data_IF_451481314859
#
_entry.id   IF_451481314859
#
_cell.length_a   1.000
_cell.length_b   1.000
_cell.length_c   1.000
_cell.angle_alpha   90.00
_cell.angle_beta   90.00
_cell.angle_gamma   90.00
#
_symmetry.space_group_name_H-M   'P 1'
#
loop_
_entity.id
_entity.type
_entity.pdbx_description
1 polymer ?
#
# COMPACT_ATOMS: atom_id res chain seq x y z
N UNK A 1 -9.55 14.31 -35.58
CA UNK A 1 -10.98 14.05 -36.27
C UNK A 1 -10.85 12.24 -35.60
N UNK A 2 -11.31 11.50 -35.60
CA UNK A 2 -11.49 10.32 -35.05
C UNK A 2 -12.16 9.37 -36.35
N UNK A 3 -11.30 8.29 -37.17
CA UNK A 3 -11.72 7.69 -38.09
C UNK A 3 -12.88 7.05 -37.73
N UNK A 4 -14.22 7.18 -38.42
CA UNK A 4 -15.36 5.92 -38.55
C UNK A 4 -14.69 4.75 -39.06
N UNK A 5 -14.89 3.75 -37.65
CA UNK A 5 -14.62 2.10 -38.46
C UNK A 5 -15.48 2.09 -40.07
N UNK A 6 -14.94 1.14 -40.79
CA UNK A 6 -14.91 0.63 -41.83
C UNK A 6 -16.95 0.15 -41.81
N UNK A 7 -17.05 -0.74 -41.28
CA UNK A 7 -18.46 -1.04 -40.93
C UNK A 7 -19.85 -0.29 -40.52
N UNK A 8 -19.43 1.38 -40.07
CA UNK A 8 -19.76 2.55 -39.71
C UNK A 8 -19.75 2.85 -40.89
N UNK A 9 -19.19 3.00 -41.65
CA UNK A 9 -19.04 3.95 -42.74
C UNK A 9 -19.94 3.06 -44.13
N UNK A 10 -19.76 1.63 -44.02
CA UNK A 10 -20.16 0.76 -44.82
C UNK A 10 -22.09 0.52 -44.43
N UNK A 11 -22.24 0.51 -43.60
CA UNK A 11 -23.54 1.00 -42.68
C UNK A 11 -24.42 2.11 -43.23
N UNK A 12 -23.52 3.49 -42.66
CA UNK A 12 -24.25 4.30 -43.22
C UNK A 12 -24.41 4.89 -44.22
N UNK A 13 -23.15 3.79 -45.72
CA UNK A 13 -23.41 4.02 -47.39
C UNK A 13 -24.55 3.11 -47.46
N UNK A 14 -25.03 2.28 -46.99
CA UNK A 14 -26.08 1.23 -47.11
C UNK A 14 -27.04 1.93 -47.09
N UNK A 15 -27.56 2.91 -45.86
CA UNK A 15 -28.54 3.25 -45.17
C UNK A 15 -29.23 4.67 -46.75
N UNK A 16 -27.91 5.22 -47.00
CA UNK A 16 -28.07 6.34 -47.97
C UNK A 16 -28.09 5.42 -48.90
N UNK A 17 -27.72 4.87 -49.44
CA UNK A 17 -28.19 4.23 -50.97
C UNK A 17 -29.71 3.56 -51.05
N UNK A 18 -29.90 2.93 -49.61
CA UNK A 18 -31.24 2.41 -49.68
C UNK A 18 -32.54 3.66 -49.66
N UNK A 19 -32.00 5.05 -49.13
CA UNK A 19 -32.43 6.43 -49.16
C UNK A 19 -33.23 6.72 -50.90
N UNK A 20 -32.10 7.00 -50.99
CA UNK A 20 -31.60 6.93 -52.95
C UNK A 20 -32.89 6.53 -53.43
N UNK A 21 -32.60 4.93 -53.06
CA UNK A 21 -33.72 4.31 -54.18
C UNK A 21 -35.06 4.59 -54.17
N UNK A 22 -35.31 4.63 -52.90
CA UNK A 22 -36.67 4.91 -52.55
C UNK A 22 -37.27 6.26 -53.33
N UNK A 23 -36.44 7.39 -52.64
CA UNK A 23 -36.56 8.39 -53.50
C UNK A 23 -37.08 8.12 -55.29
N UNK A 24 -35.97 7.28 -56.14
CA UNK A 24 -35.65 7.39 -57.37
C UNK A 24 -36.97 6.79 -57.81
N UNK A 25 -37.76 5.62 -56.91
CA UNK A 25 -38.34 4.38 -57.77
C UNK A 25 -39.78 5.07 -57.22
N UNK A 26 -39.93 6.00 -56.31
CA UNK A 26 -41.18 6.88 -55.98
C UNK A 26 -41.70 7.65 -57.75
N UNK A 27 -40.34 8.02 -58.14
CA UNK A 27 -41.10 8.22 -59.96
C UNK A 27 -40.95 7.54 -60.52
N UNK A 28 -40.59 6.23 -60.48
CA UNK A 28 -40.72 5.56 -61.67
C UNK A 28 -42.43 5.32 -61.87
N UNK A 29 -42.37 5.11 -63.69
CA UNK A 29 -43.84 4.80 -64.47
C UNK A 29 -43.84 3.25 -63.74
N UNK A 30 -43.52 2.93 -62.75
CA UNK A 30 -44.15 1.31 -62.53
C UNK A 30 -44.83 1.27 -60.75
N UNK A 31 -44.90 2.58 -60.49
CA UNK A 31 -45.09 2.47 -59.05
C UNK A 31 -45.68 4.29 -59.30
N UNK A 32 -45.64 4.90 -60.08
CA UNK A 32 -46.31 5.99 -59.95
C UNK A 32 -46.77 6.30 -61.19
N UNK A 33 -48.16 6.49 -61.78
CA UNK A 33 -48.92 7.03 -62.84
C UNK A 33 -48.82 8.65 -63.05
N UNK A 34 -47.98 9.36 -62.22
CA UNK A 34 -48.04 10.83 -62.34
C UNK A 34 -48.92 11.62 -62.25
N UNK A 35 -50.52 10.75 -61.81
CA UNK A 35 -51.90 11.69 -61.74
C UNK A 35 -52.02 12.20 -60.48
N UNK A 36 -51.00 12.14 -59.49
CA UNK A 36 -51.17 12.79 -58.10
C UNK A 36 -51.72 12.20 -57.30
N UNK A 37 -52.71 11.21 -57.58
CA UNK A 37 -53.82 10.44 -56.58
C UNK A 37 -53.43 9.07 -56.39
N UNK A 38 -54.07 8.90 -55.50
CA UNK A 38 -53.06 7.94 -55.10
C UNK A 38 -53.97 6.22 -54.96
N UNK A 39 -53.21 5.53 -55.81
CA UNK A 39 -53.84 4.07 -56.96
C UNK A 39 -53.29 3.22 -55.88
N UNK A 40 -54.62 2.32 -54.91
CA UNK A 40 -54.22 1.22 -54.01
C UNK A 40 -52.66 0.03 -55.06
N UNK A 41 -52.91 0.08 -56.17
CA UNK A 41 -52.28 -1.45 -56.75
C UNK A 41 -50.69 -0.70 -56.53
N UNK A 42 -50.85 0.56 -57.11
CA UNK A 42 -49.00 0.99 -57.20
C UNK A 42 -48.95 1.47 -55.77
N UNK A 43 -49.65 1.55 -55.14
CA UNK A 43 -49.16 1.96 -53.84
C UNK A 43 -48.52 0.79 -53.23
N UNK A 44 -49.28 -0.70 -53.26
CA UNK A 44 -49.30 -1.47 -52.72
C UNK A 44 -47.84 -2.75 -53.55
N UNK A 45 -47.40 -2.61 -54.55
CA UNK A 45 -46.69 -2.92 -55.20
C UNK A 45 -45.34 -1.92 -55.05
N UNK A 46 -45.35 -0.71 -54.53
CA UNK A 46 -44.32 0.16 -54.17
C UNK A 46 -44.09 -0.27 -52.91
N UNK A 47 -44.83 -0.36 -51.71
CA UNK A 47 -44.85 -1.19 -50.75
C UNK A 47 -43.93 -2.19 -50.54
N UNK A 48 -44.84 -3.28 -51.52
CA UNK A 48 -44.05 -4.23 -51.38
C UNK A 48 -42.24 -4.56 -52.15
N UNK A 49 -41.93 -3.43 -53.01
CA UNK A 49 -40.45 -2.96 -53.52
C UNK A 49 -39.85 -2.77 -52.48
N UNK A 50 -40.40 -1.65 -51.58
CA UNK A 50 -39.50 -1.30 -50.38
C UNK A 50 -39.33 -2.45 -48.93
N UNK A 51 -40.50 -2.97 -49.05
CA UNK A 51 -39.95 -4.09 -48.00
C UNK A 51 -39.08 -5.39 -48.62
N UNK A 52 -39.48 -5.84 -49.49
CA UNK A 52 -38.72 -6.88 -50.11
C UNK A 52 -37.31 -6.30 -50.49
N UNK A 53 -36.83 -5.13 -51.21
CA UNK A 53 -35.70 -5.08 -51.23
C UNK A 53 -34.61 -3.76 -50.67
N UNK A 54 -35.48 -3.03 -49.91
CA UNK A 54 -34.71 -1.62 -49.61
C UNK A 54 -34.48 -2.14 -48.04
N UNK A 55 -36.35 -2.60 -47.60
CA UNK A 55 -36.04 -3.33 -46.18
C UNK A 55 -34.67 -4.07 -45.48
N UNK A 56 -34.47 -4.95 -46.22
CA UNK A 56 -33.05 -6.04 -46.28
C UNK A 56 -31.63 -5.36 -45.85
N UNK A 57 -31.65 -3.71 -46.73
CA UNK A 57 -30.63 -2.78 -47.38
C UNK A 57 -30.23 -2.09 -45.43
N UNK A 58 -31.76 -1.57 -45.53
CA UNK A 58 -31.63 -1.16 -43.93
C UNK A 58 -31.71 -1.58 -42.65
N UNK A 59 -31.59 -3.18 -42.80
CA UNK A 59 -31.80 -3.97 -41.89
C UNK A 59 -30.28 -4.70 -41.96
N UNK A 60 -29.55 -4.91 -42.67
CA UNK A 60 -28.08 -4.61 -42.87
C UNK A 60 -27.54 -3.50 -42.47
N UNK A 61 -27.43 -2.80 -43.01
CA UNK A 61 -27.17 -1.72 -42.21
C UNK A 61 -27.48 -1.43 -40.76
N UNK A 62 -28.47 -1.39 -40.18
CA UNK A 62 -28.57 -1.28 -39.02
C UNK A 62 -28.02 -2.44 -38.05
N UNK A 63 -28.14 -3.53 -38.47
CA UNK A 63 -27.14 -4.77 -37.88
C UNK A 63 -25.45 -4.48 -37.95
N UNK A 64 -24.81 -3.67 -38.73
CA UNK A 64 -23.43 -3.45 -39.24
C UNK A 64 -23.61 -2.11 -37.56
N UNK A 65 -24.00 -1.56 -38.08
CA UNK A 65 -24.20 -0.44 -36.91
C UNK A 65 -24.07 -0.87 -35.42
N UNK A 66 -25.39 -1.52 -35.46
CA UNK A 66 -25.68 -2.28 -33.51
C UNK A 66 -24.35 -3.24 -33.36
N UNK A 67 -23.70 -3.93 -34.42
CA UNK A 67 -22.73 -4.75 -34.38
C UNK A 67 -21.38 -3.82 -33.58
N UNK A 68 -21.01 -2.79 -34.49
CA UNK A 68 -20.15 -2.02 -34.15
C UNK A 68 -20.26 -1.07 -32.15
N UNK A 69 -21.47 -1.07 -32.23
CA UNK A 69 -21.68 -0.35 -31.22
C UNK A 69 -21.52 -1.24 -30.29
N UNK A 70 -22.30 -2.43 -29.86
CA UNK A 70 -21.91 -3.86 -29.09
C UNK A 70 -20.01 -4.09 -28.87
N UNK A 71 -19.65 -4.05 -30.30
CA UNK A 71 -18.29 -4.23 -30.11
C UNK A 71 -17.23 -2.89 -29.21
N UNK A 72 -18.24 -1.82 -29.63
CA UNK A 72 -17.58 -0.72 -28.45
C UNK A 72 -18.02 -0.18 -27.24
N UNK A 73 -19.04 -0.58 -27.24
CA UNK A 73 -19.38 -0.87 -25.47
C UNK A 73 -18.79 -2.20 -25.01
N UNK A 74 -18.54 -2.81 -25.55
CA UNK A 74 -17.20 -3.92 -24.79
C UNK A 74 -16.11 -3.94 -24.71
N UNK A 75 -15.40 -3.34 -25.18
CA UNK A 75 -14.45 -2.48 -24.98
C UNK A 75 -14.49 -1.20 -24.34
N UNK A 76 -15.14 -0.72 -24.26
CA UNK A 76 -15.45 0.53 -22.75
C UNK A 76 -15.97 -0.19 -21.54
N UNK A 77 -16.99 -1.36 -21.44
CA UNK A 77 -17.13 -1.90 -20.42
C UNK A 77 -15.52 -2.59 -19.67
N UNK A 78 -14.95 -3.59 -20.41
CA UNK A 78 -13.44 -3.77 -20.06
C UNK A 78 -12.81 -2.68 -19.38
N UNK A 79 -12.48 -2.05 -20.12
CA UNK A 79 -11.21 -0.42 -19.55
C UNK A 79 -12.40 0.07 -18.10
N UNK A 80 -13.87 0.37 -17.96
CA UNK A 80 -14.36 0.85 -17.15
C UNK A 80 -14.07 -0.30 -15.46
N UNK A 81 -14.19 -1.45 -16.20
CA UNK A 81 -14.21 -2.56 -14.71
C UNK A 81 -12.62 -2.51 -13.70
N UNK A 82 -11.56 -2.50 -15.28
CA UNK A 82 -10.45 -2.13 -15.28
C UNK A 82 -10.20 -0.98 -14.34
N UNK A 83 -10.80 0.11 -14.74
CA UNK A 83 -10.76 1.40 -13.80
C UNK A 83 -11.04 1.47 -12.34
N UNK A 84 -12.08 0.85 -12.25
CA UNK A 84 -13.01 0.35 -11.35
C UNK A 84 -11.94 -0.38 -10.17
N UNK A 85 -11.64 -1.66 -10.56
CA UNK A 85 -10.88 -2.60 -9.84
C UNK A 85 -9.27 -2.15 -9.07
N UNK A 86 -8.92 -0.82 -10.29
CA UNK A 86 -7.97 0.42 -9.37
C UNK A 86 -8.72 1.27 -8.39
N UNK A 87 -10.04 1.73 -8.59
CA UNK A 87 -10.25 2.57 -7.73
C UNK A 87 -10.57 2.20 -5.96
N UNK A 88 -11.29 1.25 -6.67
CA UNK A 88 -11.29 -0.16 -5.01
C UNK A 88 -10.02 0.13 -4.63
N UNK A 89 -8.82 -0.50 -5.43
CA UNK A 89 -7.68 -0.88 -4.49
C UNK A 89 -7.19 0.97 -3.71
N UNK A 90 -7.09 1.55 -4.65
CA UNK A 90 -6.92 2.50 -4.07
C UNK A 90 -6.98 3.16 -2.99
N UNK A 91 -9.00 3.09 -3.07
CA UNK A 91 -9.60 3.54 -1.90
C UNK A 91 -9.45 2.78 -0.57
N UNK A 92 -8.69 1.42 -0.77
CA UNK A 92 -8.61 0.38 0.61
C UNK A 92 -7.05 0.68 0.70
N UNK A 93 -6.18 0.90 -0.07
CA UNK A 93 -4.80 1.56 0.23
C UNK A 93 -5.27 2.86 1.02
N UNK A 94 -5.76 3.68 0.76
CA UNK A 94 -5.95 5.13 1.22
C UNK A 94 -6.38 4.59 2.94
N UNK A 95 -7.74 4.18 2.78
CA UNK A 95 -8.11 3.55 3.95
C UNK A 95 -7.18 2.84 5.31
N UNK A 96 -6.56 2.11 4.81
CA UNK A 96 -5.17 1.15 5.35
C UNK A 96 -4.20 2.81 5.98
N UNK A 97 -4.08 3.75 4.84
CA UNK A 97 -2.56 4.91 5.42
C UNK A 97 -3.99 5.06 6.87
N UNK A 98 -5.07 5.44 6.10
CA UNK A 98 -5.97 6.34 7.62
C UNK A 98 -5.46 5.60 8.47
N UNK A 99 -6.44 4.73 8.99
CA UNK A 99 -5.93 3.20 9.96
C UNK A 99 -4.35 3.38 10.49
N UNK A 100 -3.56 3.72 9.68
CA UNK A 100 -1.77 3.46 10.48
C UNK A 100 -2.12 4.69 10.96
N UNK A 101 -2.46 6.05 10.67
CA UNK A 101 -2.39 7.54 10.89
C UNK A 101 -3.19 7.53 12.46
N UNK A 102 -4.29 6.65 12.47
CA UNK A 102 -5.27 6.40 13.39
C UNK A 102 -4.42 5.81 14.83
N UNK A 103 -4.19 4.58 14.35
CA UNK A 103 -2.99 3.67 15.03
C UNK A 103 -2.25 4.66 15.94
N UNK A 104 -1.54 5.62 15.27
CA UNK A 104 -0.57 6.70 15.64
C UNK A 104 -1.15 7.83 16.68
N UNK A 105 -2.10 8.01 16.03
CA UNK A 105 -2.86 9.66 16.93
C UNK A 105 -3.58 8.78 17.96
N UNK A 106 -3.69 7.59 18.35
CA UNK A 106 -4.70 7.01 19.67
C UNK A 106 -3.57 6.50 20.26
N UNK A 107 -1.90 6.69 19.97
CA UNK A 107 -0.87 6.40 20.75
C UNK A 107 -0.62 7.33 22.29
N UNK A 108 -0.84 6.71 23.89
CA UNK A 108 -0.18 7.62 24.54
C UNK A 108 0.27 6.46 25.15
N UNK A 109 1.24 7.66 26.13
CA UNK A 109 2.40 6.94 27.05
C UNK A 109 2.64 8.11 27.98
N UNK A 110 2.51 7.54 29.61
CA UNK A 110 2.47 8.38 30.40
C UNK A 110 4.38 8.38 30.80
N UNK A 111 4.74 9.87 30.83
CA UNK A 111 6.04 10.47 31.00
C UNK A 111 6.75 9.63 32.03
N UNK A 112 7.99 8.45 32.07
CA UNK A 112 8.08 7.85 33.32
C UNK A 112 8.91 8.38 34.34
N UNK A 113 9.26 9.79 33.99
CA UNK A 113 10.22 10.98 35.12
C UNK A 113 9.03 11.82 35.34
N UNK A 114 7.67 11.89 35.19
CA UNK A 114 6.99 12.80 35.81
C UNK A 114 5.95 12.41 36.06
N UNK A 115 4.81 13.10 36.95
CA UNK A 115 3.91 12.76 37.69
C UNK A 115 2.87 12.68 36.88
N UNK A 116 2.42 14.07 35.81
CA UNK A 116 1.01 13.72 35.77
C UNK A 116 0.94 14.28 33.22
N UNK A 117 2.49 14.26 33.30
CA UNK A 117 2.42 14.06 31.77
C UNK A 117 2.43 13.06 30.73
N UNK A 118 1.94 13.27 29.62
CA UNK A 118 1.52 12.01 28.98
C UNK A 118 2.30 12.28 27.36
N UNK A 119 3.13 11.56 26.75
CA UNK A 119 3.65 11.46 25.69
C UNK A 119 2.20 11.31 24.48
N UNK A 120 1.43 11.80 23.66
CA UNK A 120 0.69 11.79 22.42
C UNK A 120 1.32 11.47 21.35
N UNK A 121 0.83 10.48 20.47
CA UNK A 121 0.72 10.65 18.86
C UNK A 121 1.97 10.29 18.49
N UNK A 122 2.43 11.08 17.37
CA UNK A 122 4.05 10.63 17.17
C UNK A 122 5.01 11.19 18.43
N UNK A 123 4.59 11.99 19.91
CA UNK A 123 6.05 12.49 20.52
C UNK A 123 5.73 10.71 21.06
N UNK A 124 5.32 9.55 21.02
CA UNK A 124 5.45 8.73 22.02
C UNK A 124 6.78 8.29 21.29
N UNK A 125 7.43 8.27 19.63
CA UNK A 125 8.48 7.48 19.49
C UNK A 125 10.00 8.38 19.42
N UNK A 126 9.45 10.05 19.98
CA UNK A 126 10.48 10.58 20.71
C UNK A 126 11.15 9.86 22.21
N UNK A 127 10.09 9.43 22.96
CA UNK A 127 10.61 8.84 23.95
C UNK A 127 10.76 7.55 23.89
N UNK A 128 10.38 6.93 23.04
CA UNK A 128 10.85 5.28 22.59
C UNK A 128 12.16 5.41 22.04
N UNK A 129 12.75 6.42 21.46
CA UNK A 129 13.97 6.91 20.91
C UNK A 129 14.94 7.41 21.92
N UNK A 130 14.47 7.96 23.04
CA UNK A 130 15.11 8.20 24.41
C UNK A 130 15.73 6.85 25.35
N UNK A 131 14.38 6.63 25.42
CA UNK A 131 14.72 5.32 25.86
C UNK A 131 15.72 4.30 25.58
N UNK A 132 15.37 3.89 24.31
CA UNK A 132 16.43 2.96 23.38
C UNK A 132 18.04 3.77 23.48
N UNK A 133 18.37 4.85 23.49
CA UNK A 133 19.75 5.38 23.26
C UNK A 133 20.24 5.05 24.73
N UNK A 134 19.56 5.16 25.92
CA UNK A 134 19.74 5.10 27.30
C UNK A 134 19.77 3.27 27.69
N UNK A 135 19.35 2.57 26.97
CA UNK A 135 19.42 1.25 27.12
C UNK A 135 20.71 0.39 26.36
N UNK A 136 20.64 0.92 25.30
CA UNK A 136 22.11 0.73 24.14
C UNK A 136 23.49 0.86 25.03
N UNK A 137 23.35 2.50 25.47
CA UNK A 137 24.49 2.29 26.62
C UNK A 137 24.56 1.28 27.43
N UNK A 138 23.86 1.20 28.01
CA UNK A 138 23.88 0.50 29.34
C UNK A 138 24.43 -1.07 28.72
N UNK A 139 23.02 -1.81 27.60
CA UNK A 139 23.38 -2.79 27.25
C UNK A 139 24.95 -3.01 25.87
N UNK A 140 25.48 -1.87 25.16
CA UNK A 140 26.77 -1.72 24.82
C UNK A 140 27.60 -1.95 25.96
N UNK A 141 27.64 -1.27 27.24
CA UNK A 141 28.52 -0.94 27.98
C UNK A 141 28.86 -2.46 28.89
N UNK A 142 27.56 -3.52 28.62
CA UNK A 142 27.83 -5.38 29.24
C UNK A 142 28.63 -5.80 28.15
N UNK A 143 27.71 -5.73 27.27
CA UNK A 143 28.19 -6.42 25.81
C UNK A 143 29.77 -6.39 25.24
N UNK A 144 30.22 -5.04 25.11
CA UNK A 144 31.64 -5.06 25.57
C UNK A 144 32.82 -6.17 26.11
N UNK A 145 32.31 -6.03 27.19
CA UNK A 145 32.99 -7.19 28.06
C UNK A 145 32.58 -8.46 28.59
N UNK A 146 31.95 -9.02 27.35
CA UNK A 146 31.35 -9.98 27.21
C UNK A 146 32.43 -11.08 26.62
N UNK A 147 33.00 -11.43 26.60
CA UNK A 147 33.91 -12.67 25.67
C UNK A 147 33.27 -13.94 25.04
N UNK A 148 32.11 -14.06 25.04
CA UNK A 148 31.21 -15.07 24.66
C UNK A 148 30.39 -14.62 23.45
N UNK A 149 30.52 -13.46 23.36
CA UNK A 149 30.19 -12.56 21.83
C UNK A 149 31.41 -12.14 21.37
N UNK A 150 31.11 -12.08 19.86
CA UNK A 150 32.60 -12.23 18.95
C UNK A 150 32.39 -10.46 18.67
N UNK A 151 33.40 -9.91 18.54
CA UNK A 151 33.68 -8.98 18.52
C UNK A 151 33.20 -8.53 16.91
N UNK A 152 32.65 -8.93 15.92
CA UNK A 152 32.11 -8.21 14.62
C UNK A 152 30.70 -8.36 15.19
N UNK A 153 29.95 -8.79 16.31
CA UNK A 153 28.87 -9.00 16.48
C UNK A 153 28.33 -8.41 17.45
N UNK A 154 29.37 -7.90 18.07
CA UNK A 154 29.05 -6.79 19.51
C UNK A 154 27.60 -5.98 19.25
N UNK A 155 27.75 -4.73 18.25
CA UNK A 155 27.14 -4.27 18.36
C UNK A 155 25.30 -4.34 17.85
N UNK A 156 25.54 -5.46 16.78
CA UNK A 156 24.19 -6.12 16.47
C UNK A 156 23.69 -6.87 17.61
N UNK A 157 24.35 -7.67 18.77
CA UNK A 157 23.82 -7.78 19.72
C UNK A 157 23.39 -7.11 20.75
N UNK A 158 24.04 -5.70 20.42
CA UNK A 158 23.85 -4.82 21.74
C UNK A 158 22.56 -3.76 21.00
N UNK A 159 22.27 -3.78 19.99
CA UNK A 159 21.15 -3.49 18.93
C UNK A 159 19.89 -4.46 19.62
N UNK A 160 19.85 -5.38 19.55
CA UNK A 160 19.13 -6.60 19.41
C UNK A 160 18.79 -6.87 21.06
N UNK A 161 19.34 -6.69 21.94
CA UNK A 161 19.21 -6.64 23.23
C UNK A 161 18.31 -5.57 23.52
N UNK A 162 18.88 -4.24 23.42
CA UNK A 162 18.17 -3.48 23.84
C UNK A 162 16.61 -2.96 22.78
N UNK A 163 16.93 -3.25 21.89
CA UNK A 163 15.30 -3.12 21.49
C UNK A 163 14.31 -4.03 21.88
N UNK A 164 14.74 -5.18 22.25
CA UNK A 164 14.09 -6.35 22.90
C UNK A 164 13.51 -6.00 23.94
N UNK A 165 14.50 -5.27 24.96
CA UNK A 165 13.95 -4.47 26.02
C UNK A 165 13.21 -3.31 26.42
N UNK A 166 13.17 -2.38 24.87
CA UNK A 166 12.00 -1.08 24.63
C UNK A 166 10.88 -1.83 24.33
N UNK A 167 11.11 -3.13 23.91
CA UNK A 167 9.64 -3.99 23.11
C UNK A 167 8.71 -4.45 24.42
N UNK A 168 9.42 -5.08 25.03
CA UNK A 168 8.59 -6.22 26.10
C UNK A 168 9.01 -5.62 27.74
N UNK A 169 9.84 -4.94 27.58
CA UNK A 169 10.32 -4.19 29.10
C UNK A 169 10.89 -5.47 29.77
N UNK A 170 11.29 -4.69 30.90
CA UNK A 170 11.59 -5.99 32.29
C UNK A 170 10.93 -6.04 33.33
N UNK A 171 9.25 -5.45 33.11
CA UNK A 171 8.55 -5.77 34.15
C UNK A 171 8.06 -7.23 34.90
N UNK A 172 7.89 -7.37 35.73
CA UNK A 172 7.67 -9.03 36.28
C UNK A 172 6.45 -9.42 34.86
N UNK A 173 5.54 -9.07 34.53
CA UNK A 173 4.32 -9.80 33.52
C UNK A 173 5.15 -9.45 32.48
N UNK A 174 6.00 -8.71 31.70
CA UNK A 174 6.59 -8.49 30.72
C UNK A 174 8.30 -9.45 30.35
N UNK A 175 8.56 -9.96 31.41
CA UNK A 175 9.77 -10.61 31.39
C UNK A 175 9.85 -11.83 30.89
N UNK A 176 8.89 -13.20 31.40
CA UNK A 176 8.66 -14.04 30.43
C UNK A 176 8.85 -13.85 28.95
N UNK A 177 8.27 -13.14 28.60
CA UNK A 177 8.04 -12.83 26.99
C UNK A 177 9.70 -12.15 26.77
N UNK A 178 9.95 -11.02 26.94
CA UNK A 178 11.16 -11.23 26.93
C UNK A 178 12.36 -11.94 26.75
N UNK A 179 12.40 -12.86 28.14
CA UNK A 179 13.74 -14.22 28.05
C UNK A 179 13.45 -14.72 26.75
N UNK A 180 12.09 -15.28 26.71
CA UNK A 180 11.77 -16.00 25.54
C UNK A 180 12.87 -15.85 24.22
N UNK A 181 12.58 -14.49 24.02
CA UNK A 181 13.02 -13.75 22.93
C UNK A 181 14.41 -13.56 22.77
N UNK A 182 15.15 -13.24 24.03
CA UNK A 182 16.55 -13.10 24.00
C UNK A 182 16.77 -15.00 23.81
N UNK A 183 16.68 -15.65 24.23
CA UNK A 183 16.95 -16.92 23.83
C UNK A 183 16.86 -17.69 22.73
N UNK A 184 15.65 -16.91 21.93
CA UNK A 184 15.67 -17.49 20.90
C UNK A 184 16.27 -17.19 19.91
N UNK A 185 17.19 -15.54 19.93
CA UNK A 185 17.85 -15.23 19.33
C UNK A 185 19.53 -15.34 19.73
N UNK A 186 19.50 -16.15 20.68
CA UNK A 186 21.18 -17.21 21.39
C UNK A 186 21.84 -16.05 22.52
N UNK A 187 20.78 -15.09 23.10
CA UNK A 187 21.53 -14.68 24.15
C UNK A 187 21.21 -15.80 25.52
N UNK A 188 22.51 -15.83 26.37
CA UNK A 188 22.20 -16.48 27.24
C UNK A 188 21.49 -16.03 28.81
N UNK A 189 21.30 -16.72 29.75
CA UNK A 189 21.16 -16.11 31.43
C UNK A 189 21.72 -15.60 31.39
N UNK A 190 23.21 -15.75 31.99
CA UNK A 190 24.82 -15.36 32.33
C UNK A 190 25.21 -13.72 31.36
N UNK A 191 24.65 -13.92 30.81
CA UNK A 191 24.91 -12.52 29.90
C UNK A 191 23.59 -11.53 30.09
N UNK A 192 22.39 -12.04 30.10
CA UNK A 192 21.32 -11.04 30.29
C UNK A 192 20.70 -10.56 31.61
N UNK A 193 20.52 -11.35 32.48
CA UNK A 193 20.48 -11.29 34.04
C UNK A 193 20.76 -10.07 34.31
N UNK A 194 21.83 -9.70 34.20
CA UNK A 194 22.89 -8.91 35.21
C UNK A 194 22.13 -7.47 34.39
N UNK A 195 22.09 -7.62 33.81
CA UNK A 195 21.33 -6.40 32.48
C UNK A 195 20.62 -6.47 32.96
N UNK A 196 19.58 -6.93 33.08
CA UNK A 196 18.13 -7.07 32.94
C UNK A 196 17.55 -6.15 34.14
N UNK A 197 18.66 -7.12 35.13
CA UNK A 197 18.49 -6.71 36.96
C UNK A 197 18.75 -5.19 36.94
N UNK A 198 19.53 -4.63 36.32
CA UNK A 198 20.35 -3.42 36.39
C UNK A 198 19.01 -2.49 36.09
N UNK A 199 18.64 -3.18 34.89
CA UNK A 199 17.49 -1.85 34.08
C UNK A 199 16.38 -1.90 35.19
N UNK A 200 16.08 -3.31 35.45
CA UNK A 200 15.32 -3.56 36.63
C UNK A 200 14.67 -2.27 38.02
N UNK A 201 16.10 -2.01 38.38
CA UNK A 201 15.99 -1.25 39.50
C UNK A 201 15.59 0.43 39.10
N UNK A 202 15.29 0.59 37.89
CA UNK A 202 15.05 2.06 37.49
C UNK A 202 13.78 1.56 37.21
N UNK A 203 12.98 3.04 38.22
CA UNK A 203 11.62 2.92 38.36
C UNK A 203 10.73 4.01 37.85
N UNK A 204 10.21 4.35 37.77
CA UNK A 204 9.35 5.65 37.60
C UNK A 204 9.05 6.27 38.23
N UNK A 205 9.04 7.69 38.35
CA UNK A 205 8.82 8.75 39.40
C UNK A 205 7.56 9.00 40.43
N UNK A 206 6.38 8.73 39.61
CA UNK A 206 4.76 8.83 39.61
C UNK A 206 4.28 7.05 40.33
N UNK A 207 4.89 5.95 40.42
CA UNK A 207 4.82 5.04 41.48
C UNK A 207 6.35 3.80 41.36
N UNK A 208 6.74 4.10 42.48
CA UNK A 208 7.85 3.15 42.77
C UNK A 208 7.83 1.90 42.91
N UNK A 209 6.48 1.52 42.77
CA UNK A 209 6.50 -0.25 41.92
C UNK A 209 6.29 -0.60 40.68
N UNK A 210 6.28 1.05 39.72
CA UNK A 210 6.64 0.63 38.06
C UNK A 210 7.77 0.67 37.65
N UNK A 211 7.79 -0.15 36.71
CA UNK A 211 9.31 0.15 36.31
C UNK A 211 9.55 1.11 35.16
N UNK A 212 10.55 1.74 35.09
CA UNK A 212 10.50 2.68 33.90
C UNK A 212 10.47 1.93 33.06
N UNK A 213 11.20 0.99 32.54
CA UNK A 213 11.30 0.30 31.24
C UNK A 213 10.08 -1.16 30.96
N UNK A 214 8.86 -0.48 31.24
CA UNK A 214 7.36 -1.06 31.45
C UNK A 214 7.44 -2.00 29.54
N UNK A 215 7.94 -1.82 28.53
CA UNK A 215 7.78 -2.47 27.51
C UNK A 215 6.76 -1.50 26.41
N UNK A 216 6.80 -1.44 25.31
CA UNK A 216 5.97 -0.77 24.22
C UNK A 216 5.18 -1.89 23.03
N UNK A 217 5.06 -3.43 24.11
CA UNK A 217 4.75 -4.41 22.62
C UNK A 217 3.68 -3.90 22.22
N UNK A 218 2.55 -3.77 23.51
CA UNK A 218 1.29 -3.03 22.75
C UNK A 218 1.32 -1.99 21.47
N UNK A 219 1.77 -0.96 21.35
CA UNK A 219 1.86 -0.12 21.01
C UNK A 219 2.73 -0.39 19.54
N UNK A 220 3.77 -0.39 19.60
CA UNK A 220 4.41 -0.63 18.64
C UNK A 220 4.23 -2.19 17.52
N UNK A 221 3.48 -3.44 18.56
CA UNK A 221 3.03 -4.59 18.11
C UNK A 221 1.44 -4.45 17.25
N UNK A 222 0.86 -3.54 17.82
CA UNK A 222 -0.33 -3.22 16.32
C UNK A 222 0.15 -2.18 15.24
N UNK A 223 0.89 -1.30 15.64
CA UNK A 223 1.65 -0.68 14.68
C UNK A 223 2.17 -1.36 13.30
N UNK A 224 3.02 -2.01 13.98
CA UNK A 224 4.12 -3.00 12.93
C UNK A 224 3.23 -3.92 11.99
N UNK A 225 2.64 -4.46 12.94
CA UNK A 225 1.22 -5.36 12.07
C UNK A 225 0.60 -4.82 11.20
N UNK A 226 -0.02 -3.39 11.55
CA UNK A 226 -0.78 -2.89 10.64
C UNK A 226 0.23 -2.16 9.36
N UNK A 227 1.96 -1.48 9.78
CA UNK A 227 2.27 -1.19 8.95
C UNK A 227 2.96 -2.22 7.43
N UNK A 228 2.83 -3.76 7.95
CA UNK A 228 3.38 -4.60 7.72
C UNK A 228 2.39 -4.85 6.57
N UNK A 229 1.30 -5.40 6.93
CA UNK A 229 -0.29 -5.74 6.27
C UNK A 229 -0.34 -4.84 5.60
N UNK A 230 -0.16 -3.21 5.48
CA UNK A 230 -0.42 -2.54 4.36
C UNK A 230 0.24 -2.34 3.32
N UNK A 231 1.91 -2.64 3.51
CA UNK A 231 3.37 -2.57 2.50
C UNK A 231 2.55 -4.49 2.00
N UNK A 232 2.25 -5.05 2.29
CA UNK A 232 2.10 -6.28 1.78
C UNK A 232 0.95 -6.62 1.54
N UNK A 233 -0.30 -5.76 1.27
CA UNK A 233 -1.29 -5.31 0.28
C UNK A 233 -1.34 -5.23 -0.39
N UNK A 234 -0.39 -3.94 -0.38
CA UNK A 234 -0.13 -3.35 -1.84
C UNK A 234 1.20 -4.22 -2.63
N UNK A 235 2.05 -4.76 -2.35
CA UNK A 235 3.06 -5.44 -2.71
C UNK A 235 2.26 -7.05 -3.15
N UNK A 236 1.41 -7.53 -3.04
CA UNK A 236 0.46 -8.25 -3.78
C UNK A 236 -0.25 -8.15 -4.88
N UNK A 237 -0.79 -7.07 -4.73
CA UNK A 237 -1.46 -6.07 -6.30
C UNK A 237 -0.54 -6.48 -7.39
N UNK A 238 -1.11 -7.64 -8.47
CA UNK A 238 -0.03 -8.19 -9.55
C UNK A 238 -0.44 -7.57 -10.56
N UNK A 239 -2.14 -7.03 -10.53
CA UNK A 239 -2.17 -5.96 -11.90
C UNK A 239 -1.44 -4.92 -11.81
N UNK A 240 -0.96 -4.28 -11.01
CA UNK A 240 0.09 -2.82 -10.95
C UNK A 240 1.28 -3.18 -11.31
N UNK A 241 2.16 -2.69 -11.81
CA UNK A 241 3.51 -2.65 -12.59
C UNK A 241 4.54 -2.15 -11.11
N UNK A 242 5.57 -2.82 -11.26
CA UNK A 242 6.73 -2.55 -10.12
C UNK A 242 6.87 -0.76 -9.61
N UNK A 243 6.76 -0.39 -10.44
CA UNK A 243 6.54 1.28 -10.14
C UNK A 243 5.17 2.27 -9.59
N UNK A 244 4.17 1.37 -9.98
CA UNK A 244 3.23 1.61 -9.52
C UNK A 244 2.87 1.46 -7.77
N UNK A 245 3.54 0.06 -7.42
CA UNK A 245 3.39 -0.60 -5.97
C UNK A 245 4.20 0.21 -5.07
N UNK A 246 5.50 0.83 -5.84
CA UNK A 246 6.71 1.51 -5.43
C UNK A 246 5.88 2.94 -4.91
N UNK A 247 5.00 3.79 -6.05
CA UNK A 247 4.69 4.97 -5.29
C UNK A 247 3.44 5.27 -4.60
N UNK A 248 2.66 3.91 -4.37
CA UNK A 248 1.70 3.43 -2.77
C UNK A 248 2.60 3.30 -1.98
N UNK A 249 3.01 2.61 -1.96
CA UNK A 249 4.36 2.11 -0.13
C UNK A 249 5.20 3.88 0.05
N UNK A 250 5.64 4.75 -1.08
CA UNK A 250 6.09 5.44 -0.62
C UNK A 250 5.26 6.58 -0.41
N UNK A 251 3.97 6.83 -0.78
CA UNK A 251 2.68 7.22 0.38
C UNK A 251 2.69 6.64 1.03
N UNK A 252 2.76 5.81 1.61
CA UNK A 252 2.62 5.48 3.43
C UNK A 252 4.00 5.67 3.54
N UNK A 253 5.68 5.56 3.16
CA UNK A 253 6.43 6.17 3.81
C UNK A 253 6.39 7.37 3.86
N UNK A 254 5.51 8.70 3.33
CA UNK A 254 5.97 9.77 3.15
C UNK A 254 4.87 10.15 4.71
N UNK A 255 4.28 9.15 4.93
CA UNK A 255 3.44 9.39 6.53
C UNK A 255 4.14 9.15 7.87
N UNK A 256 5.21 8.93 7.74
CA UNK A 256 6.30 8.40 8.56
C UNK A 256 7.47 9.35 9.52
N UNK A 257 6.84 9.89 10.76
CA UNK A 257 7.88 10.31 10.89
C UNK A 257 9.43 10.46 11.26
N UNK A 258 10.63 10.71 10.70
CA UNK A 258 11.69 10.39 11.07
C UNK A 258 11.64 9.47 12.51
N UNK A 259 11.48 9.86 13.95
CA UNK A 259 11.49 8.92 14.77
C UNK A 259 10.64 7.76 15.03
N UNK A 260 9.67 7.53 13.57
CA UNK A 260 8.76 6.81 13.33
C UNK A 260 9.73 5.76 12.65
N UNK A 261 10.34 6.11 11.93
CA UNK A 261 11.52 5.37 10.85
C UNK A 261 12.46 4.59 11.76
N UNK A 262 13.19 5.83 12.98
CA UNK A 262 14.34 4.95 13.44
C UNK A 262 13.66 3.73 14.24
N UNK A 263 12.52 4.33 15.34
CA UNK A 263 12.53 2.74 16.03
C UNK A 263 11.69 1.38 14.99
N UNK A 264 11.03 2.03 13.89
CA UNK A 264 10.74 0.72 12.52
C UNK A 264 12.43 0.10 11.87
N UNK A 265 13.21 0.91 11.79
CA UNK A 265 14.82 -0.13 11.15
C UNK A 265 15.52 -0.82 12.55
N UNK A 266 15.24 -0.36 14.19
CA UNK A 266 15.34 -1.03 14.92
C UNK A 266 14.63 -2.33 15.44
N UNK A 267 13.27 -2.19 14.74
CA UNK A 267 12.51 -3.01 14.75
C UNK A 267 12.41 -4.24 13.58
N UNK A 268 13.05 -3.83 12.46
CA UNK A 268 13.87 -4.80 11.62
C UNK A 268 15.33 -5.25 11.33
N UNK A 269 16.03 -4.88 12.19
CA UNK A 269 17.15 -5.81 12.55
C UNK A 269 17.04 -6.23 13.80
N UNK A 270 15.40 -6.56 14.53
CA UNK A 270 15.39 -7.37 15.62
C UNK A 270 14.15 -8.57 15.01
N UNK A 271 12.80 -8.28 15.61
CA UNK A 271 11.72 -8.89 15.45
C UNK A 271 11.02 -8.77 14.22
N UNK A 272 11.82 -7.93 13.34
CA UNK A 272 10.97 -7.55 12.22
C UNK A 272 11.73 -8.63 11.41
N UNK A 273 11.51 -9.17 11.26
CA UNK A 273 13.03 -10.75 10.20
C UNK A 273 12.32 -10.96 9.22
N UNK A 274 10.86 -10.86 9.05
CA UNK A 274 9.79 -10.59 7.87
C UNK A 274 9.83 -9.77 7.05
N UNK A 275 9.99 -8.29 7.44
CA UNK A 275 10.61 -7.24 6.49
C UNK A 275 11.38 -7.73 5.39
N UNK A 276 12.60 -8.47 5.74
CA UNK A 276 13.80 -8.92 5.01
C UNK A 276 13.25 -9.58 4.50
N UNK A 277 12.51 -10.81 4.64
CA UNK A 277 11.92 -12.00 4.29
C UNK A 277 11.87 -11.63 2.69
N UNK A 278 11.14 -11.33 3.04
CA UNK A 278 9.62 -10.40 1.52
C UNK A 278 10.32 -9.18 0.78
N UNK A 279 11.90 -8.72 1.31
CA UNK A 279 12.94 -7.58 0.77
C UNK A 279 11.80 -6.05 0.61
N UNK A 280 10.89 -5.78 2.01
CA UNK A 280 10.12 -4.77 1.54
C UNK A 280 10.84 -3.42 2.08
N UNK A 281 11.59 -3.62 2.52
CA UNK A 281 12.56 -2.54 2.89
C UNK A 281 13.58 -2.20 1.63
N UNK A 282 14.16 -3.21 1.56
CA UNK A 282 14.90 -2.65 0.00
C UNK A 282 14.39 -2.56 -1.33
N UNK A 283 13.06 -3.16 -1.31
CA UNK A 283 12.18 -2.93 -2.76
C UNK A 283 11.30 -1.78 -2.37
N UNK A 284 10.99 -1.10 -1.15
CA UNK A 284 10.36 -0.01 -1.11
C UNK A 284 11.12 1.22 -0.61
N UNK A 285 12.54 1.03 -0.13
CA UNK A 285 13.02 2.01 0.11
C UNK A 285 12.98 2.65 1.69
N UNK A 286 12.16 1.51 2.86
CA UNK A 286 11.40 1.80 3.61
C UNK A 286 12.19 3.27 4.50
N UNK A 287 13.60 2.91 4.42
CA UNK A 287 14.62 3.75 5.43
C UNK A 287 14.86 4.93 4.79
N UNK A 288 14.46 5.06 3.63
CA UNK A 288 15.38 5.83 2.74
C UNK A 288 16.05 7.76 3.25
N UNK A 289 14.45 8.10 4.00
CA UNK A 289 14.27 9.28 5.01
C UNK A 289 15.27 9.46 6.34
N UNK A 290 15.71 8.11 6.80
CA UNK A 290 16.29 7.87 8.09
C UNK A 290 17.38 8.63 8.07
N UNK A 291 17.59 9.89 8.94
CA UNK A 291 19.44 10.48 9.07
C UNK A 291 19.96 9.68 9.48
N UNK A 292 21.15 9.85 8.80
CA UNK A 292 22.49 8.99 9.23
C UNK A 292 22.76 8.82 10.96
N UNK A 293 22.44 9.88 11.46
CA UNK A 293 22.93 10.17 12.86
C UNK A 293 21.72 9.82 13.75
N UNK A 294 20.84 9.56 13.44
CA UNK A 294 19.71 9.42 14.03
C UNK A 294 19.64 8.71 15.32
N UNK A 295 20.32 7.48 15.33
CA UNK A 295 20.31 6.49 16.31
C UNK A 295 21.83 7.04 16.57
N UNK A 296 21.95 6.98 17.62
CA UNK A 296 23.76 7.46 18.30
C UNK A 296 24.69 6.17 17.90
N UNK A 297 25.60 6.56 17.27
CA UNK A 297 26.48 4.89 17.24
C UNK A 297 26.21 4.38 15.93
N UNK A 298 25.25 4.23 15.33
CA UNK A 298 24.48 3.39 14.44
C UNK A 298 24.17 4.03 12.81
N UNK A 299 24.86 3.28 12.19
CA UNK A 299 24.58 4.09 10.89
C UNK A 299 23.56 2.60 10.24
N UNK A 300 22.50 3.46 9.58
CA UNK A 300 21.30 2.60 8.67
C UNK A 300 22.17 1.95 7.47
N UNK A 301 23.28 2.71 7.04
CA UNK A 301 24.08 2.02 5.67
C UNK A 301 24.72 0.87 5.95
N UNK A 302 25.32 0.49 7.09
CA UNK A 302 25.62 -0.47 7.27
C UNK A 302 24.84 -2.23 7.50
N UNK A 303 23.94 -1.79 7.56
CA UNK A 303 22.75 -2.64 7.37
C UNK A 303 21.72 -2.94 6.47
N UNK A 304 21.61 -1.88 5.39
CA UNK A 304 20.88 -1.30 4.56
C UNK A 304 21.41 -0.89 3.30
N UNK A 305 22.01 -1.53 2.42
CA UNK A 305 23.18 -0.71 1.33
C UNK A 305 22.49 -0.88 0.13
N UNK A 306 21.77 -0.96 -0.36
CA UNK A 306 21.27 -1.24 -1.80
C UNK A 306 20.09 -0.23 -2.41
N UNK A 307 19.45 0.71 -1.53
CA UNK A 307 19.44 2.09 -2.00
C UNK A 307 20.09 3.55 -1.68
N UNK A 308 20.13 4.64 -2.81
CA UNK A 308 20.86 5.18 -1.98
C UNK A 308 19.60 6.61 -0.73
N UNK A 309 20.44 6.47 0.07
CA UNK A 309 19.91 7.33 1.22
C UNK A 309 19.78 8.90 1.04
N UNK A 310 18.38 10.17 1.59
CA UNK A 310 18.82 11.14 1.32
C UNK A 310 19.51 12.10 1.57
N UNK A 311 20.51 11.91 2.54
CA UNK A 311 21.68 12.92 3.19
C UNK A 311 23.05 12.20 1.58
N UNK A 312 22.55 11.47 0.95
CA UNK A 312 23.73 11.12 -0.44
C UNK A 312 23.22 11.86 -1.54
N UNK A 313 22.86 12.73 -1.57
CA UNK A 313 22.28 13.35 -2.81
C UNK A 313 22.74 14.59 -2.71
#
# INVERSE_FOLDING_TARGET
MKKFSLPVIFGFSLAGIGLVLIVIFSFSDAFNDGSWTLNAENADNYGGFIGGLIGPIFSLAGFLLLYETIVAQRLSFDRQQRLFEIQQFETKVFDLIHIHRDNVSQMVHRVPWDDNNYYEKARVFIEMRSQFSSLFKIVKAAIDKAVTISVDNKEKASINIAYLILFFGVSKATRPDLEHFLSKYGYDKPLTDPIISKIYLKKTKYNSKTVYYGGHQVRLGHYFRHLFQTVRFVDKATFLEPPQRYEYVKTLRAQLTQYELGIFFLNSLSIGDEWEKNKYITTYEMIKNLPKNFIEDINPKDYYRDFKYEWEK
#
